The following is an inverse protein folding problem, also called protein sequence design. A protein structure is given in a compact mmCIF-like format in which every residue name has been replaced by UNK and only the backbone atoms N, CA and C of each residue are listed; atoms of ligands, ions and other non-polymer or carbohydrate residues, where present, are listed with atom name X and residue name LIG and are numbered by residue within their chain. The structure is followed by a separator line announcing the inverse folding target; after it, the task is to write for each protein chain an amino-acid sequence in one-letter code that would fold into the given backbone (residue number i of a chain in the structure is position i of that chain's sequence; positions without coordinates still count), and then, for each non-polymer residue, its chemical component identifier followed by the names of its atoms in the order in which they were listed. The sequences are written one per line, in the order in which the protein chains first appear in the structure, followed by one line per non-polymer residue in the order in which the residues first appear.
data_IF_281119330280
#
_entry.id   IF_281119330280
#
_cell.length_a   1.000
_cell.length_b   1.000
_cell.length_c   1.000
_cell.angle_alpha   90.00
_cell.angle_beta   90.00
_cell.angle_gamma   90.00
#
_symmetry.space_group_name_H-M   'P 1'
#
loop_
_entity.id
_entity.type
_entity.pdbx_description
1 polymer ?
#
# COMPACT_ATOMS: atom_id res chain seq x y z
N UNK A 1 12.42 -6.81 21.55
CA UNK A 1 11.59 -6.74 20.59
C UNK A 1 10.26 -6.32 20.54
N UNK A 2 10.07 -5.03 19.84
CA UNK A 2 8.36 -4.42 20.94
C UNK A 2 7.58 -4.04 19.65
N UNK A 3 7.65 -5.15 18.43
CA UNK A 3 6.98 -5.58 16.97
C UNK A 3 6.37 -4.22 16.94
N UNK A 4 7.58 -2.98 16.83
CA UNK A 4 7.18 -1.16 16.30
C UNK A 4 7.72 -1.77 15.11
N UNK A 5 7.37 -0.60 14.17
CA UNK A 5 7.92 -0.33 12.30
C UNK A 5 8.14 1.01 12.54
N UNK A 6 9.51 1.19 11.95
CA UNK A 6 10.48 2.40 11.75
C UNK A 6 10.31 2.86 10.80
N UNK A 7 10.26 3.85 9.77
CA UNK A 7 11.09 4.00 8.65
C UNK A 7 11.80 5.24 9.06
N UNK A 8 12.49 5.82 7.38
CA UNK A 8 13.60 6.32 7.09
C UNK A 8 14.16 6.37 5.59
N UNK A 9 14.88 7.24 5.14
CA UNK A 9 15.16 7.50 3.35
C UNK A 9 14.05 8.52 2.93
N UNK A 10 13.64 7.89 2.05
CA UNK A 10 12.77 8.55 0.99
C UNK A 10 11.07 8.58 1.41
N UNK A 11 10.84 9.51 1.03
CA UNK A 11 9.53 10.18 1.17
C UNK A 11 8.87 10.25 -0.31
N UNK A 12 9.45 9.60 -1.25
CA UNK A 12 8.25 9.44 -2.40
C UNK A 12 7.16 8.32 -2.47
N UNK A 13 5.77 9.35 -2.58
CA UNK A 13 4.73 8.65 -2.95
C UNK A 13 4.45 8.42 -1.38
N UNK A 14 4.90 9.03 -0.43
CA UNK A 14 4.26 8.94 1.39
C UNK A 14 4.91 7.75 1.80
N UNK A 15 5.76 7.01 0.85
CA UNK A 15 6.05 5.48 1.47
C UNK A 15 7.21 5.64 3.16
N UNK A 16 7.26 6.61 3.70
CA UNK A 16 7.58 6.87 4.80
C UNK A 16 6.44 6.57 6.05
N UNK A 17 5.35 6.74 5.55
CA UNK A 17 4.07 6.81 6.48
C UNK A 17 3.78 8.00 7.67
N UNK A 18 4.63 9.04 7.30
CA UNK A 18 4.23 10.15 8.08
C UNK A 18 3.99 11.40 7.40
N UNK A 19 3.38 12.43 7.17
CA UNK A 19 2.79 13.55 7.17
C UNK A 19 3.31 14.15 5.78
N UNK A 20 2.75 14.79 4.60
CA UNK A 20 2.74 15.09 3.59
C UNK A 20 3.81 16.20 3.68
N UNK A 21 3.80 17.11 4.38
CA UNK A 21 4.87 18.64 4.73
C UNK A 21 6.07 18.50 5.09
N UNK A 22 7.04 16.73 5.19
CA UNK A 22 8.03 16.74 6.06
C UNK A 22 9.34 16.50 4.66
N UNK A 23 10.67 16.99 4.64
CA UNK A 23 11.41 16.64 3.99
C UNK A 23 11.07 15.07 2.98
N UNK A 24 11.13 15.63 2.01
CA UNK A 24 11.47 14.56 0.97
C UNK A 24 12.42 12.97 1.16
N UNK A 25 13.30 13.89 1.96
CA UNK A 25 14.30 12.56 2.86
C UNK A 25 14.04 12.84 4.14
N UNK A 26 14.63 11.40 5.27
CA UNK A 26 14.75 11.44 6.68
C UNK A 26 16.05 10.73 6.52
N UNK A 27 16.89 11.80 7.32
CA UNK A 27 18.10 10.51 7.67
C UNK A 27 17.58 10.13 8.97
N UNK A 28 16.68 10.26 9.54
CA UNK A 28 16.61 9.27 11.03
C UNK A 28 15.59 8.57 11.14
N UNK A 29 15.86 7.59 12.09
CA UNK A 29 14.33 6.42 11.84
C UNK A 29 13.63 6.98 12.66
N UNK A 30 12.18 6.85 12.36
CA UNK A 30 10.64 7.84 13.39
C UNK A 30 10.19 6.58 13.14
N UNK A 31 9.53 6.09 14.28
CA UNK A 31 8.69 5.20 14.67
C UNK A 31 6.84 5.64 14.02
N UNK A 32 6.21 4.73 13.54
CA UNK A 32 5.34 4.45 12.85
C UNK A 32 3.96 3.78 13.13
N UNK A 33 4.24 2.77 13.41
CA UNK A 33 3.20 1.49 13.75
C UNK A 33 3.94 0.78 15.05
N UNK A 34 2.99 0.08 15.71
CA UNK A 34 3.06 -0.75 16.70
C UNK A 34 2.27 -2.08 16.62
N UNK A 35 2.83 -3.09 17.37
CA UNK A 35 1.85 -4.58 17.38
C UNK A 35 1.73 -4.98 15.78
N UNK A 36 2.73 -4.77 15.48
CA UNK A 36 3.15 -5.14 13.78
C UNK A 36 3.90 -6.91 13.80
N UNK A 37 3.20 -7.88 13.29
CA UNK A 37 3.62 -9.04 13.06
C UNK A 37 3.87 -9.33 11.56
N UNK A 38 3.89 -8.65 10.28
CA UNK A 38 4.16 -8.07 9.39
C UNK A 38 4.45 -7.54 8.96
N UNK A 39 5.55 -6.98 7.96
CA UNK A 39 6.01 -5.93 7.16
C UNK A 39 6.19 -6.39 5.64
N UNK A 40 5.29 -5.58 4.64
CA UNK A 40 6.09 -5.60 3.00
C UNK A 40 6.58 -4.72 2.79
N UNK A 41 7.16 -4.34 1.82
CA UNK A 41 7.22 -3.21 1.02
C UNK A 41 7.41 -3.52 -0.68
N UNK A 42 7.83 -2.64 -1.66
CA UNK A 42 7.53 -3.05 -3.07
C UNK A 42 7.07 -1.81 -3.30
N UNK A 43 8.17 -1.27 -4.56
CA UNK A 43 7.10 -0.22 -5.14
C UNK A 43 7.44 1.34 -4.72
N UNK A 44 6.46 1.84 -4.78
CA UNK A 44 6.33 2.77 -3.59
C UNK A 44 5.40 2.77 -2.98
N UNK A 45 4.91 1.59 -2.17
CA UNK A 45 4.12 0.97 -1.21
C UNK A 45 4.74 0.30 -0.32
N UNK A 46 3.80 0.39 0.99
CA UNK A 46 4.38 0.21 2.32
C UNK A 46 3.25 -0.91 2.89
N UNK A 47 3.11 -2.11 3.67
CA UNK A 47 2.29 -2.43 4.24
C UNK A 47 2.62 -3.44 5.65
N UNK A 48 1.70 -2.91 6.45
CA UNK A 48 1.40 -3.98 7.96
C UNK A 48 0.43 -4.45 7.88
N UNK A 49 0.66 -5.83 8.22
CA UNK A 49 -0.12 -6.94 9.49
C UNK A 49 -0.20 -6.54 10.90
N UNK A 50 -1.30 -6.23 11.39
CA UNK A 50 -1.12 -6.00 12.72
C UNK A 50 -1.12 -7.75 13.42
N UNK A 51 -0.54 -7.43 14.94
CA UNK A 51 -1.12 -9.11 15.76
C UNK A 51 -2.67 -9.57 16.07
N UNK A 52 -3.94 -8.62 15.39
CA UNK A 52 -4.64 -8.46 15.17
C UNK A 52 -5.24 -9.19 13.90
N UNK A 53 -4.38 -9.31 12.84
CA UNK A 53 -5.02 -9.20 11.86
C UNK A 53 -5.20 -8.85 10.77
N UNK A 54 -4.85 -7.52 11.06
CA UNK A 54 -5.72 -5.98 10.32
C UNK A 54 -4.43 -5.90 9.69
N UNK A 55 -4.45 -5.23 8.12
CA UNK A 55 -4.14 -5.48 7.42
C UNK A 55 -3.94 -3.20 6.77
N UNK A 56 -2.96 -2.58 6.83
CA UNK A 56 -2.87 -1.62 6.65
C UNK A 56 -1.79 -0.89 5.40
N UNK A 57 -2.30 -0.22 4.30
CA UNK A 57 -1.83 -0.04 3.68
C UNK A 57 -1.19 1.40 3.67
N UNK A 58 0.09 1.98 2.90
CA UNK A 58 0.13 3.34 2.73
C UNK A 58 0.84 3.46 1.36
N UNK A 59 1.22 4.86 0.83
CA UNK A 59 1.92 4.93 -0.38
C UNK A 59 1.16 5.57 -1.49
N UNK A 60 1.96 5.48 -2.84
CA UNK A 60 2.02 5.88 -3.95
C UNK A 60 0.23 4.91 -4.18
N UNK A 61 -0.16 5.23 -5.51
CA UNK A 61 -1.45 4.73 -5.81
C UNK A 61 -1.96 5.18 -7.61
N UNK A 62 -0.96 5.25 -8.25
CA UNK A 62 -0.44 5.28 -10.08
C UNK A 62 -1.88 4.28 -10.47
N UNK A 63 -1.96 3.28 -10.40
CA UNK A 63 -2.40 2.13 -11.12
C UNK A 63 -3.56 2.00 -9.66
N UNK A 64 -4.26 2.51 -8.28
CA UNK A 64 -5.11 2.06 -7.58
C UNK A 64 -4.65 0.95 -7.10
N UNK A 65 -3.66 0.61 -6.53
CA UNK A 65 -2.95 -0.60 -6.02
C UNK A 65 -3.35 -0.35 -4.41
N UNK A 66 -4.03 1.09 -3.71
CA UNK A 66 -4.69 0.86 -2.37
C UNK A 66 -5.68 0.33 -2.52
N UNK A 67 -6.43 0.40 -3.99
CA UNK A 67 -7.61 -0.57 -2.99
C UNK A 67 -9.02 -0.21 -2.92
N UNK A 68 -8.86 1.57 -2.98
CA UNK A 68 -9.59 2.72 -2.25
C UNK A 68 -10.85 2.88 -3.36
N UNK A 69 -10.89 2.38 -4.60
CA UNK A 69 -11.89 2.55 -5.41
C UNK A 69 -10.97 4.07 -6.53
N UNK A 70 -9.72 4.71 -6.47
CA UNK A 70 -9.35 5.79 -7.16
C UNK A 70 -7.91 5.24 -7.11
N UNK A 71 -7.21 6.09 -8.16
CA UNK A 71 -6.22 6.03 -8.87
C UNK A 71 -5.63 7.81 -8.95
N UNK A 72 -4.50 7.49 -8.80
CA UNK A 72 -3.27 8.93 -9.07
C UNK A 72 -2.97 8.94 -10.38
N UNK A 73 -3.19 9.83 -11.40
CA UNK A 73 -2.59 10.38 -12.57
C UNK A 73 -1.33 10.33 -12.32
N UNK A 74 -0.16 10.20 -13.45
CA UNK A 74 1.12 9.78 -13.54
C UNK A 74 1.85 11.15 -13.33
N UNK A 75 0.94 12.29 -13.59
CA UNK A 75 1.54 13.64 -13.45
C UNK A 75 2.22 13.79 -12.14
N UNK A 76 3.58 14.02 -11.94
CA UNK A 76 4.81 14.61 -10.91
C UNK A 76 3.95 15.71 -9.97
N UNK A 77 3.17 16.09 -10.67
CA UNK A 77 2.29 17.53 -9.73
C UNK A 77 1.40 17.57 -9.05
N UNK A 78 0.54 16.57 -9.66
CA UNK A 78 -1.13 16.37 -9.28
C UNK A 78 -1.26 14.72 -8.98
N UNK A 79 0.20 13.52 -8.79
CA UNK A 79 0.30 12.38 -8.54
C UNK A 79 -0.30 12.27 -6.42
N UNK A 80 0.03 13.35 -5.85
CA UNK A 80 -0.13 13.29 -4.78
C UNK A 80 -1.69 13.35 -3.70
N UNK A 81 -2.59 13.44 -4.75
CA UNK A 81 -4.17 13.59 -4.66
C UNK A 81 -4.48 12.15 -4.12
N UNK A 82 -4.10 11.63 -4.22
CA UNK A 82 -4.86 9.95 -4.10
C UNK A 82 -3.59 8.98 -3.35
N UNK A 83 -2.32 9.52 -3.40
CA UNK A 83 -1.48 8.85 -2.62
C UNK A 83 -1.80 8.67 -0.67
N UNK A 84 -1.33 7.52 -0.18
CA UNK A 84 -1.52 7.73 1.46
C UNK A 84 -0.26 8.01 2.27
N UNK A 85 -0.31 9.13 2.69
CA UNK A 85 1.04 9.09 3.37
C UNK A 85 1.27 8.68 4.77
N UNK A 86 -0.07 8.09 5.52
CA UNK A 86 -0.14 7.62 6.54
C UNK A 86 -0.75 6.16 6.05
N UNK A 87 -0.23 5.09 7.27
CA UNK A 87 -0.77 4.25 7.28
C UNK A 87 -2.64 3.77 7.56
N UNK A 88 -3.18 3.51 6.71
CA UNK A 88 -4.79 3.21 6.53
C UNK A 88 -4.93 1.63 6.91
N UNK A 89 -5.86 1.56 7.57
CA UNK A 89 -6.32 0.11 7.68
C UNK A 89 -7.67 -0.47 6.03
N UNK A 90 -7.29 -0.78 5.70
CA UNK A 90 -8.13 -1.59 4.17
C UNK A 90 -8.78 -3.07 4.62
N UNK A 91 -7.86 -3.87 5.11
CA UNK A 91 -9.02 -5.63 5.37
C UNK A 91 -8.34 -6.06 6.84
N UNK A 92 -9.23 -6.64 7.49
CA UNK A 92 -9.52 -7.57 8.27
C UNK A 92 -9.47 -8.62 8.41
N UNK A 93 -8.55 -9.99 9.10
CA UNK A 93 -8.30 -11.64 8.77
C UNK A 93 -7.14 -11.52 8.01
N UNK A 94 -6.30 -10.59 7.82
CA UNK A 94 -5.29 -10.75 7.01
C UNK A 94 -4.24 -12.18 7.45
N UNK A 95 -3.85 -13.26 6.45
CA UNK A 95 -2.81 -13.85 7.11
C UNK A 95 -1.66 -13.40 6.26
N UNK A 96 -1.25 -12.99 5.24
CA UNK A 96 -0.75 -12.43 4.24
C UNK A 96 -0.54 -11.42 3.28
N UNK A 97 0.58 -10.62 2.89
CA UNK A 97 0.58 -9.53 1.95
C UNK A 97 1.88 -9.41 1.00
N UNK A 98 1.43 -9.40 -0.20
CA UNK A 98 2.54 -9.15 -1.16
C UNK A 98 2.68 -8.07 -2.14
N UNK A 99 3.37 -7.09 -1.98
CA UNK A 99 3.44 -5.76 -2.74
C UNK A 99 4.15 -5.85 -3.83
N UNK A 100 4.12 -5.96 -5.54
CA UNK A 100 4.77 -6.18 -6.35
C UNK A 100 4.52 -4.67 -7.01
N UNK A 101 5.32 -4.23 -8.29
CA UNK A 101 5.27 -2.93 -8.92
C UNK A 101 3.88 -2.49 -9.26
N UNK A 102 3.24 -1.76 -9.03
CA UNK A 102 1.77 -1.08 -8.87
C UNK A 102 0.80 -2.12 -8.80
N UNK A 103 1.18 -3.78 -8.23
CA UNK A 103 0.02 -4.25 -7.38
C UNK A 103 0.11 -4.57 -6.00
N UNK A 104 -1.07 -4.80 -5.58
CA UNK A 104 -1.03 -5.77 -4.13
C UNK A 104 -1.59 -6.83 -4.52
N UNK A 105 -1.23 -7.94 -3.80
CA UNK A 105 -2.14 -9.28 -2.99
C UNK A 105 -2.00 -9.40 -1.94
N UNK A 106 -3.18 -10.14 -1.35
CA UNK A 106 -3.68 -10.42 -0.02
C UNK A 106 -4.11 -11.37 0.19
N UNK A 107 -3.72 -12.49 1.47
CA UNK A 107 -4.17 -13.90 1.31
C UNK A 107 -4.84 -13.69 2.91
N UNK A 108 -5.76 -14.10 2.57
CA UNK A 108 -6.94 -13.96 4.25
C UNK A 108 -6.91 -14.96 4.64
N UNK A 109 -7.28 -15.05 6.32
CA UNK A 109 -7.19 -16.10 6.71
C UNK A 109 -7.93 -17.47 6.45
N UNK A 110 -9.00 -17.00 5.67
CA UNK A 110 -9.70 -18.06 5.25
C UNK A 110 -9.08 -18.94 3.90
N UNK A 111 -8.19 -18.45 3.51
CA UNK A 111 -6.95 -18.95 2.34
C UNK A 111 -7.47 -18.15 0.94
N UNK A 112 -8.46 -17.75 0.90
CA UNK A 112 -9.48 -16.88 -0.31
C UNK A 112 -7.93 -15.46 -0.55
N UNK A 113 -7.59 -15.36 -1.57
CA UNK A 113 -6.50 -14.48 -2.26
C UNK A 113 -7.26 -12.97 -3.36
N UNK A 114 -6.61 -12.03 -2.72
CA UNK A 114 -7.58 -10.97 -3.58
C UNK A 114 -6.15 -9.71 -3.78
N UNK A 115 -6.46 -9.07 -4.79
CA UNK A 115 -6.10 -8.55 -6.02
C UNK A 115 -6.38 -6.97 -6.06
N UNK A 116 -5.45 -6.33 -6.38
CA UNK A 116 -5.87 -4.86 -6.25
C UNK A 116 -5.11 -4.03 -7.29
N UNK A 117 -4.86 -3.18 -8.12
CA UNK A 117 -3.56 -2.55 -8.91
C UNK A 117 -3.79 -3.15 -10.55
N UNK A 118 -2.46 -3.28 -10.95
CA UNK A 118 -2.21 -3.53 -12.42
C UNK A 118 -2.47 -5.48 -12.49
N UNK A 119 -3.28 -5.49 -13.69
CA UNK A 119 -3.77 -7.03 -13.71
C UNK A 119 -4.99 -7.02 -12.90
N UNK A 120 -5.67 -6.57 -12.19
CA UNK A 120 -7.03 -7.11 -11.71
C UNK A 120 -7.89 -5.61 -12.04
N UNK A 121 -8.73 -6.06 -12.78
CA UNK A 121 -9.63 -5.22 -13.17
C UNK A 121 -9.81 -5.12 -14.56
N UNK A 122 -10.70 -3.26 -15.18
CA UNK A 122 -11.28 -3.41 -16.40
C UNK A 122 -11.12 -2.20 -16.64
N UNK A 123 -10.08 -1.36 -15.67
CA UNK A 123 -10.04 0.09 -16.02
C UNK A 123 -8.73 0.20 -17.24
N UNK A 124 -8.83 1.01 -17.62
CA UNK A 124 -7.40 1.64 -18.64
C UNK A 124 -6.62 1.86 -17.89
N UNK A 125 -5.30 2.13 -18.19
CA UNK A 125 -4.42 3.09 -17.40
C UNK A 125 -3.60 3.68 -18.63
N UNK A 126 -2.73 4.82 -18.41
CA UNK A 126 -2.18 5.32 -19.32
C UNK A 126 -0.96 4.15 -20.33
N UNK A 127 -0.73 3.37 -19.39
CA UNK A 127 0.30 2.63 -20.00
C UNK A 127 -0.45 1.41 -20.20
N UNK A 128 -2.06 1.71 -21.02
CA UNK A 128 -2.00 0.26 -21.89
C UNK A 128 -2.77 -1.13 -21.04
N UNK A 129 -2.54 -0.73 -20.11
CA UNK A 129 -2.40 -1.91 -18.82
C UNK A 129 -4.28 -1.83 -17.81
N UNK A 130 -4.67 -3.04 -17.82
CA UNK A 130 -6.01 -3.31 -17.11
C UNK A 130 -5.31 -3.07 -16.05
N UNK A 131 -6.05 -1.89 -15.13
CA UNK A 131 -6.07 -2.15 -13.32
C UNK A 131 -7.18 -1.74 -12.62
N UNK A 132 -6.79 -2.54 -11.09
CA UNK A 132 -8.04 -2.69 -10.47
C UNK A 132 -8.03 -1.46 -9.37
N UNK A 133 -8.57 -0.59 -8.97
CA UNK A 133 -9.08 -0.04 -8.72
C UNK A 133 -9.59 -0.15 -6.73
N UNK A 134 -10.16 -1.57 -7.04
CA UNK A 134 -10.37 -2.35 -5.85
C UNK A 134 -9.71 -3.31 -5.50
N UNK A 135 -10.06 -4.39 -4.57
CA UNK A 135 -9.79 -5.35 -4.18
C UNK A 135 -11.07 -6.54 -4.57
N UNK A 136 -10.50 -7.05 -5.98
CA UNK A 136 -11.29 -8.64 -6.24
C UNK A 136 -10.32 -9.65 -6.12
N UNK A 137 -11.28 -10.74 -5.67
CA UNK A 137 -11.23 -12.14 -5.38
C UNK A 137 -10.33 -12.71 -6.59
N UNK A 138 -9.25 -13.26 -6.24
CA UNK A 138 -8.74 -13.86 -7.35
C UNK A 138 -8.82 -15.84 -7.34
N UNK A 139 -8.84 -15.93 -6.62
CA UNK A 139 -8.81 -17.30 -5.85
C UNK A 139 -9.72 -17.81 -4.81
N UNK A 140 -10.29 -18.82 -4.31
CA UNK A 140 -10.89 -19.49 -3.03
C UNK A 140 -9.65 -20.73 -2.14
#
# INVERSE_FOLDING_TARGET
KDHSVWTWGSNAGGMLGYDKNTDLISCKPKKIFENVKYIAAGGYNMAVITEKNNLYLWGDNPYGQLGNGKKAGWYFGDSNKECWFKPKKVMGDVAAVHIGSGKIIVTRMDGSKWGTGIGFGNEGSESGKKVGTRFVMISK
#
